data_IF_399902257191
#
_entry.id   IF_399902257191
#
_cell.length_a   1.000
_cell.length_b   1.000
_cell.length_c   1.000
_cell.angle_alpha   90.00
_cell.angle_beta   90.00
_cell.angle_gamma   90.00
#
_symmetry.space_group_name_H-M   'P 1'
#
loop_
_entity.id
_entity.type
_entity.pdbx_description
1 polymer ?
#
# COMPACT_ATOMS: atom_id res chain seq x y z
N UNK A 1 4.64 -2.22 -16.83
CA UNK A 1 4.67 -2.97 -15.90
C UNK A 1 3.33 -2.88 -14.92
N UNK A 2 2.91 -4.23 -14.93
CA UNK A 2 1.49 -3.88 -14.32
C UNK A 2 1.67 -4.20 -12.67
N UNK A 3 0.82 -3.63 -12.40
CA UNK A 3 0.25 -3.53 -10.29
C UNK A 3 -0.65 -4.20 -10.31
N UNK A 4 -0.70 -4.63 -9.11
CA UNK A 4 -2.25 -5.53 -8.74
C UNK A 4 -1.93 -5.24 -6.96
N UNK A 5 -3.11 -4.97 -5.90
CA UNK A 5 -2.94 -4.72 -4.57
C UNK A 5 -4.40 -5.80 -4.71
N UNK A 6 -4.28 -6.71 -3.42
CA UNK A 6 -5.27 -7.77 -2.70
C UNK A 6 -5.16 -7.76 -1.44
N UNK A 7 -5.90 -8.31 -0.39
CA UNK A 7 -5.58 -8.52 0.98
C UNK A 7 -4.65 -9.93 0.47
N UNK A 8 -4.98 -10.99 -0.25
CA UNK A 8 -3.92 -11.66 0.07
C UNK A 8 -2.60 -11.60 -0.64
N UNK A 9 -2.57 -10.93 -1.54
CA UNK A 9 -1.31 -10.31 -2.14
C UNK A 9 -0.39 -9.77 -1.09
N UNK A 10 -1.25 -8.72 0.10
CA UNK A 10 -0.22 -8.20 0.83
C UNK A 10 0.02 -9.36 1.85
N UNK A 11 -0.87 -10.17 2.19
CA UNK A 11 -0.12 -11.24 3.12
C UNK A 11 0.69 -12.31 2.75
N UNK A 12 1.11 -11.80 1.50
CA UNK A 12 2.16 -13.28 0.94
C UNK A 12 3.42 -11.77 1.03
N UNK A 13 3.23 -10.73 1.10
CA UNK A 13 4.38 -9.75 0.60
C UNK A 13 4.76 -9.94 2.49
N UNK A 14 4.20 -9.88 3.55
CA UNK A 14 4.46 -9.86 4.40
C UNK A 14 5.04 -11.42 5.23
N UNK A 15 4.63 -12.58 4.91
CA UNK A 15 5.00 -13.85 4.65
C UNK A 15 6.44 -14.04 4.24
N UNK A 16 6.10 -13.68 3.40
CA UNK A 16 8.02 -13.74 2.47
C UNK A 16 8.75 -13.17 3.04
N UNK A 17 8.38 -12.39 4.29
CA UNK A 17 9.57 -11.40 4.77
C UNK A 17 9.18 -11.58 6.79
N UNK A 18 8.75 -12.95 6.44
CA UNK A 18 8.50 -13.94 8.20
C UNK A 18 7.45 -12.75 8.97
N UNK A 19 6.96 -11.78 8.27
CA UNK A 19 6.15 -10.59 9.23
C UNK A 19 4.59 -10.96 9.04
N UNK A 20 4.41 -10.67 10.05
CA UNK A 20 2.45 -10.81 10.54
C UNK A 20 1.95 -9.56 10.39
N UNK A 21 0.70 -9.33 10.52
CA UNK A 21 0.25 -7.77 10.24
C UNK A 21 0.38 -6.79 11.79
N UNK A 22 0.57 -7.63 12.84
CA UNK A 22 0.92 -7.13 14.28
C UNK A 22 2.57 -6.38 14.15
N UNK A 23 3.16 -6.93 13.35
CA UNK A 23 4.66 -6.24 13.50
C UNK A 23 5.15 -4.51 13.21
N UNK A 24 4.43 -3.95 13.26
CA UNK A 24 4.24 -1.92 12.88
C UNK A 24 5.64 -1.88 12.59
N UNK A 25 6.73 -2.37 13.19
CA UNK A 25 8.17 -2.02 12.72
C UNK A 25 8.62 -2.61 11.62
N UNK A 26 8.77 -3.82 11.64
CA UNK A 26 9.22 -4.64 10.40
C UNK A 26 8.17 -4.27 9.15
N UNK A 27 6.75 -3.68 9.69
CA UNK A 27 5.57 -3.38 8.42
C UNK A 27 6.58 -1.55 7.84
N UNK A 28 7.09 -0.78 8.64
CA UNK A 28 7.20 0.03 8.64
C UNK A 28 8.64 0.07 7.36
N UNK A 29 9.32 -0.39 7.98
CA UNK A 29 10.70 -0.72 7.52
C UNK A 29 10.47 -1.81 6.08
N UNK A 30 9.88 -2.46 5.92
CA UNK A 30 9.17 -2.92 4.51
C UNK A 30 8.72 -2.07 3.28
N UNK A 31 7.55 -1.16 4.11
CA UNK A 31 6.71 -0.28 3.31
C UNK A 31 7.53 1.08 3.31
N UNK A 32 8.88 1.24 3.05
CA UNK A 32 9.63 2.93 2.68
C UNK A 32 9.97 3.55 4.01
N UNK A 33 10.22 2.71 5.73
CA UNK A 33 10.06 3.12 6.37
C UNK A 33 9.59 4.52 7.13
N UNK A 34 9.17 5.19 7.36
CA UNK A 34 8.53 5.88 7.96
C UNK A 34 7.14 6.41 7.31
N UNK A 35 5.92 5.79 7.92
CA UNK A 35 4.70 6.27 7.98
C UNK A 35 4.71 4.69 7.31
N UNK A 36 5.16 3.72 6.98
CA UNK A 36 5.20 2.28 6.13
C UNK A 36 4.21 1.67 6.64
N UNK A 37 4.08 1.32 7.79
CA UNK A 37 2.69 0.78 8.62
C UNK A 37 1.63 1.47 7.96
N UNK A 38 1.24 2.66 7.98
CA UNK A 38 0.34 3.37 7.58
C UNK A 38 -0.18 3.25 6.17
N UNK A 39 0.77 3.53 5.15
CA UNK A 39 0.49 3.07 3.71
C UNK A 39 0.15 1.43 3.41
N UNK A 40 0.65 0.39 4.30
CA UNK A 40 0.39 -0.48 4.60
C UNK A 40 -1.35 -0.79 4.78
N UNK A 41 -2.00 -0.07 6.00
CA UNK A 41 -3.46 -0.08 6.74
C UNK A 41 -3.92 0.49 5.42
N UNK A 42 -3.10 1.37 4.48
CA UNK A 42 -4.44 2.37 3.71
C UNK A 42 -4.19 1.70 2.24
N UNK A 43 -3.59 0.52 1.74
CA UNK A 43 -3.61 -0.31 0.92
C UNK A 43 -4.47 -1.11 1.46
N UNK A 44 -4.62 -2.07 2.62
CA UNK A 44 -5.63 -2.97 2.93
C UNK A 44 -7.13 -2.87 3.03
N UNK A 45 -7.52 -1.36 3.22
CA UNK A 45 -8.35 -0.40 3.27
C UNK A 45 -9.19 -0.28 2.43
N UNK A 46 -8.14 0.36 0.98
CA UNK A 46 -8.67 0.85 -0.76
C UNK A 46 -8.91 -0.61 -1.15
N UNK A 47 -8.66 -2.36 -0.75
CA UNK A 47 -8.44 -3.16 -0.82
C UNK A 47 -9.99 -3.95 -1.23
N UNK A 48 -10.97 -3.93 -1.51
CA UNK A 48 -12.44 -4.94 -0.82
C UNK A 48 -12.14 -6.22 -0.78
N UNK A 49 -12.15 -6.80 -0.02
CA UNK A 49 -12.38 -8.33 0.65
C UNK A 49 -12.73 -9.24 -0.76
N UNK A 50 -11.70 -10.10 -1.32
CA UNK A 50 -12.16 -11.32 -1.94
C UNK A 50 -11.72 -10.69 -3.57
N UNK A 51 -11.50 -9.09 -3.51
CA UNK A 51 -11.01 -8.41 -4.73
C UNK A 51 -9.71 -8.38 -5.14
N UNK A 52 -8.88 -8.48 -6.51
CA UNK A 52 -7.91 -7.61 -6.84
C UNK A 52 -8.00 -6.51 -7.66
N UNK A 53 -7.56 -5.17 -7.03
CA UNK A 53 -7.58 -3.84 -8.13
C UNK A 53 -6.32 -3.91 -8.44
N UNK A 54 -6.46 -3.81 -10.04
CA UNK A 54 -5.17 -3.70 -11.06
C UNK A 54 -4.47 -2.16 -11.79
N UNK A 55 -3.72 -1.93 -12.01
CA UNK A 55 -2.97 -0.76 -12.56
C UNK A 55 -2.22 -1.05 -13.83
N UNK A 56 -2.19 -0.29 -14.65
CA UNK A 56 -1.53 -0.33 -15.83
C UNK A 56 0.13 0.06 -15.44
N UNK A 57 0.44 0.96 -14.73
CA UNK A 57 1.35 1.55 -14.69
C UNK A 57 1.63 2.27 -12.99
N UNK A 58 2.86 2.54 -12.40
CA UNK A 58 3.11 3.20 -10.99
C UNK A 58 1.97 5.02 -10.89
N UNK A 59 1.76 5.15 -11.92
CA UNK A 59 1.36 6.70 -11.78
C UNK A 59 -0.26 6.22 -11.21
N UNK A 60 -0.67 5.15 -12.13
CA UNK A 60 -2.31 4.91 -11.56
C UNK A 60 -2.17 4.16 -10.22
N UNK A 61 -1.17 3.57 -10.17
CA UNK A 61 -1.74 3.04 -8.91
C UNK A 61 -1.11 4.14 -7.41
N UNK A 62 -0.10 4.70 -7.89
CA UNK A 62 0.08 5.72 -6.68
C UNK A 62 -1.15 7.06 -6.58
N UNK A 63 -1.88 7.24 -7.31
CA UNK A 63 -2.54 8.17 -7.58
C UNK A 63 -4.11 7.80 -7.17
N UNK A 64 -4.50 6.18 -6.99
CA UNK A 64 -5.62 5.66 -6.70
C UNK A 64 -5.18 5.35 -5.44
N UNK A 65 -4.11 5.21 -4.79
CA UNK A 65 -3.78 4.83 -3.37
C UNK A 65 -3.79 6.26 -2.51
N UNK A 66 -3.52 7.64 -3.37
CA UNK A 66 -3.53 9.29 -3.00
C UNK A 66 -4.70 9.61 -3.03
N UNK A 67 -5.70 9.25 -3.82
CA UNK A 67 -7.59 8.96 -3.91
C UNK A 67 -7.61 8.80 -2.73
N UNK A 68 -7.72 7.43 -2.34
CA UNK A 68 -8.73 6.46 -0.86
C UNK A 68 -7.93 7.48 0.18
N UNK A 69 -6.38 8.22 0.12
CA UNK A 69 -6.33 8.75 1.67
C UNK A 69 -6.70 9.92 1.53
N UNK A 70 -7.38 10.76 0.70
CA UNK A 70 -7.39 12.19 0.46
C UNK A 70 -9.53 11.75 0.65
N UNK A 71 -9.63 10.79 0.13
CA UNK A 71 -10.96 10.57 0.74
C UNK A 71 -11.37 10.20 2.44
N UNK A 72 -10.36 9.22 2.89
CA UNK A 72 -10.51 9.28 3.79
C UNK A 72 -10.41 10.15 5.13
N UNK A 73 -8.99 11.33 4.58
CA UNK A 73 -8.61 12.27 5.60
C UNK A 73 -10.08 12.77 5.17
N UNK A 74 -10.67 13.32 4.53
CA UNK A 74 -11.65 14.49 4.37
C UNK A 74 -12.58 13.93 5.14
N UNK A 75 -13.20 12.56 5.40
CA UNK A 75 -14.31 11.86 6.10
C UNK A 75 -13.89 11.89 7.99
N UNK A 76 -12.97 12.02 8.23
CA UNK A 76 -12.00 12.26 9.22
C UNK A 76 -11.63 13.41 9.64
N UNK A 77 -12.27 14.63 8.63
CA UNK A 77 -11.49 16.02 9.02
C UNK A 77 -10.44 16.38 9.24
N UNK A 78 -9.32 15.76 8.83
CA UNK A 78 -7.79 15.51 8.76
C UNK A 78 -7.00 16.04 7.89
N UNK A 79 -6.30 16.57 7.61
CA UNK A 79 -5.38 16.89 6.45
C UNK A 79 -5.02 15.40 6.42
N UNK A 80 -4.84 14.90 4.63
CA UNK A 80 -4.19 14.04 4.23
C UNK A 80 -2.73 13.95 4.34
N UNK A 81 -2.05 12.66 4.33
CA UNK A 81 -0.92 12.40 4.45
C UNK A 81 -0.63 11.88 2.78
N UNK A 82 0.95 12.09 2.93
CA UNK A 82 1.34 11.84 1.12
C UNK A 82 2.73 11.39 1.45
N UNK A 83 2.84 10.34 0.65
CA UNK A 83 3.74 9.21 0.49
C UNK A 83 5.03 10.11 -0.10
N UNK A 84 5.98 9.50 1.09
CA UNK A 84 7.47 9.75 0.57
C UNK A 84 8.15 9.30 -0.42
N UNK A 85 8.93 9.58 -1.51
CA UNK A 85 9.65 8.85 -2.43
C UNK A 85 10.42 7.41 -2.20
N UNK A 86 10.39 7.04 -0.47
CA UNK A 86 10.87 5.97 -0.07
C UNK A 86 9.68 5.21 -0.07
N UNK A 87 8.52 5.54 0.36
CA UNK A 87 7.11 4.60 0.36
C UNK A 87 6.61 4.40 -1.27
N UNK A 88 7.10 5.31 -1.89
CA UNK A 88 6.08 5.05 -3.50
C UNK A 88 7.55 4.11 -3.96
N UNK A 89 8.67 4.04 -3.57
CA UNK A 89 9.85 2.87 -4.24
C UNK A 89 9.29 1.49 -3.82
N UNK A 90 8.84 1.41 -2.65
CA UNK A 90 8.09 0.36 -1.50
C UNK A 90 7.00 -0.16 -2.16
N UNK A 91 6.07 0.83 -2.22
CA UNK A 91 4.92 0.35 -3.13
C UNK A 91 5.13 -0.22 -4.50
N UNK A 92 5.77 0.16 -5.38
CA UNK A 92 5.85 0.29 -6.46
C UNK A 92 6.96 -1.46 -6.76
N UNK A 93 7.74 -1.66 -5.69
CA UNK A 93 8.38 -2.79 -5.91
C UNK A 93 7.60 -3.85 -5.18
N UNK A 94 6.85 -4.01 -4.32
CA UNK A 94 6.04 -4.94 -3.89
C UNK A 94 4.69 -5.11 -4.60
N UNK A 95 4.10 -4.24 -5.49
CA UNK A 95 3.10 -4.45 -5.84
C UNK A 95 2.79 -4.45 -7.45
N UNK A 96 4.11 -4.80 -7.93
CA UNK A 96 4.35 -4.86 -9.23
C UNK A 96 4.40 -6.64 -9.42
N UNK A 97 3.29 -6.71 -10.68
CA UNK A 97 3.41 -8.02 -11.06
C UNK A 97 4.40 -8.99 -11.69
N UNK A 98 5.01 -10.43 -11.49
CA UNK A 98 5.77 -10.61 -12.10
C UNK A 98 5.52 -10.86 -13.59
N UNK A 99 6.57 -10.55 -14.46
CA UNK A 99 6.25 -11.04 -16.02
C UNK A 99 5.80 -12.39 -16.41
#
# INVERSE_FOLDING_TARGET
MHYSASHQKLKLILAAQGLTTGDAGGIDQLFGGKDGYYWYGTLRDLCPPDKTISWDNQYQMVAAIQAHENATAAEDEMKPQVPSAANIAALSKLLANPI
#
